data_IF_824206821567
#
_entry.id   IF_824206821567
#
_cell.length_a   1.000
_cell.length_b   1.000
_cell.length_c   1.000
_cell.angle_alpha   90.00
_cell.angle_beta   90.00
_cell.angle_gamma   90.00
#
_symmetry.space_group_name_H-M   'P 1'
#
loop_
_entity.id
_entity.type
_entity.pdbx_description
1 polymer ?
#
# COMPACT_ATOMS: atom_id res chain seq x y z
N UNK A 1 -71.80 -32.56 -29.99
CA UNK A 1 -71.20 -34.05 -28.97
C UNK A 1 -69.67 -33.64 -29.57
N UNK A 2 -68.57 -33.42 -28.81
CA UNK A 2 -67.94 -34.20 -27.38
C UNK A 2 -67.52 -35.19 -27.58
N UNK A 3 -66.07 -34.80 -27.66
CA UNK A 3 -65.00 -36.09 -26.86
C UNK A 3 -63.96 -35.22 -26.56
N UNK A 4 -63.61 -34.93 -24.81
CA UNK A 4 -62.74 -34.67 -24.08
C UNK A 4 -61.75 -35.86 -23.86
N UNK A 5 -60.52 -35.59 -23.32
CA UNK A 5 -59.29 -36.30 -22.77
C UNK A 5 -58.10 -35.86 -23.49
N UNK A 6 -57.32 -35.62 -23.34
CA UNK A 6 -56.46 -35.15 -21.87
C UNK A 6 -55.46 -34.65 -21.05
N UNK A 7 -54.82 -33.89 -20.32
CA UNK A 7 -53.95 -33.31 -20.08
C UNK A 7 -52.49 -34.27 -20.21
N UNK A 8 -51.33 -33.80 -20.29
CA UNK A 8 -49.76 -33.67 -20.05
C UNK A 8 -49.44 -32.16 -19.86
N UNK A 9 -49.13 -31.45 -19.11
CA UNK A 9 -47.87 -30.86 -18.53
C UNK A 9 -46.37 -31.41 -18.30
N UNK A 10 -46.05 -31.36 -19.03
CA UNK A 10 -44.35 -31.62 -18.86
C UNK A 10 -43.49 -30.27 -18.58
N UNK A 11 -43.77 -29.90 -17.56
CA UNK A 11 -42.78 -28.87 -16.83
C UNK A 11 -41.10 -28.97 -16.70
N UNK A 12 -40.52 -29.33 -17.49
CA UNK A 12 -39.07 -29.45 -17.63
C UNK A 12 -38.69 -28.13 -16.70
N UNK A 13 -38.53 -28.22 -15.37
CA UNK A 13 -37.72 -27.44 -14.38
C UNK A 13 -35.95 -27.65 -14.99
N UNK A 14 -35.68 -26.99 -16.09
CA UNK A 14 -34.24 -27.18 -16.52
C UNK A 14 -34.04 -26.43 -14.87
N UNK A 15 -33.12 -27.55 -14.14
CA UNK A 15 -32.33 -26.92 -12.85
C UNK A 15 -30.84 -25.99 -13.61
N UNK A 16 -30.75 -25.74 -13.88
CA UNK A 16 -29.55 -24.39 -14.36
C UNK A 16 -29.27 -24.38 -13.27
N UNK A 17 -28.11 -24.76 -12.86
CA UNK A 17 -26.69 -25.45 -11.57
C UNK A 17 -26.31 -24.03 -11.76
N UNK A 18 -26.75 -22.60 -11.31
CA UNK A 18 -25.84 -21.80 -10.75
C UNK A 18 -24.58 -21.86 -10.31
N UNK A 19 -24.15 -22.21 -11.53
CA UNK A 19 -22.47 -22.22 -10.93
C UNK A 19 -22.03 -20.84 -11.25
N UNK A 20 -22.59 -20.28 -9.74
CA UNK A 20 -22.07 -19.27 -9.27
C UNK A 20 -20.65 -19.64 -8.06
N UNK A 21 -19.50 -20.17 -8.47
CA UNK A 21 -18.66 -20.41 -7.74
C UNK A 21 -17.44 -19.76 -8.45
N UNK A 22 -16.85 -18.87 -7.76
CA UNK A 22 -15.92 -18.44 -7.95
C UNK A 22 -14.96 -17.45 -8.63
N UNK A 23 -15.87 -16.04 -8.88
CA UNK A 23 -15.61 -14.90 -9.39
C UNK A 23 -14.95 -14.27 -8.59
N UNK A 24 -15.13 -14.32 -7.73
CA UNK A 24 -14.85 -13.16 -6.26
C UNK A 24 -13.48 -13.61 -6.09
N UNK A 25 -13.11 -14.78 -5.69
CA UNK A 25 -11.64 -15.85 -4.84
C UNK A 25 -10.77 -15.41 -5.72
N UNK A 26 -10.98 -15.20 -7.30
CA UNK A 26 -10.19 -15.05 -8.40
C UNK A 26 -9.45 -13.28 -8.50
N UNK A 27 -10.52 -12.43 -7.94
CA UNK A 27 -10.17 -11.66 -8.34
C UNK A 27 -9.11 -10.95 -6.98
N UNK A 28 -9.57 -11.27 -5.51
CA UNK A 28 -8.66 -10.55 -4.45
C UNK A 28 -7.26 -11.49 -4.50
N UNK A 29 -7.27 -13.28 -4.87
CA UNK A 29 -5.59 -13.40 -5.29
C UNK A 29 -5.05 -13.23 -6.41
N UNK A 30 -5.34 -12.35 -7.17
CA UNK A 30 -4.81 -11.76 -8.37
C UNK A 30 -4.13 -10.33 -7.68
N UNK A 31 -5.17 -9.27 -7.37
CA UNK A 31 -5.22 -8.45 -6.54
C UNK A 31 -3.84 -8.56 -5.53
N UNK A 32 -3.59 -8.98 -5.00
CA UNK A 32 -2.55 -9.62 -3.86
C UNK A 32 -0.96 -10.11 -4.61
N UNK A 33 -1.06 -11.24 -5.58
CA UNK A 33 -0.46 -11.35 -6.46
C UNK A 33 0.25 -10.09 -7.34
N UNK A 34 -0.42 -8.93 -7.28
CA UNK A 34 -0.14 -7.63 -8.16
C UNK A 34 0.42 -6.81 -6.98
N UNK A 35 -0.05 -6.64 -5.64
CA UNK A 35 0.00 -6.37 -4.70
C UNK A 35 2.38 -6.66 -4.49
N UNK A 36 2.42 -7.77 -3.99
CA UNK A 36 3.63 -8.25 -3.98
C UNK A 36 4.56 -7.72 -5.21
N UNK A 37 4.40 -7.83 -6.32
CA UNK A 37 5.22 -7.01 -7.37
C UNK A 37 5.09 -5.55 -6.92
N UNK A 38 4.35 -5.22 -7.08
CA UNK A 38 4.20 -3.62 -7.23
C UNK A 38 4.82 -3.09 -5.47
N UNK A 39 4.54 -3.93 -4.06
CA UNK A 39 5.09 -3.55 -3.77
C UNK A 39 6.52 -3.55 -3.63
N UNK A 40 7.37 -4.40 -4.38
CA UNK A 40 9.09 -4.85 -4.18
C UNK A 40 9.67 -3.92 -5.41
N UNK A 41 8.43 -3.09 -6.65
CA UNK A 41 8.91 -2.18 -7.08
C UNK A 41 8.81 -0.72 -6.80
N UNK A 42 7.83 -0.80 -5.55
CA UNK A 42 7.28 0.70 -4.88
C UNK A 42 8.70 0.74 -3.59
N UNK A 43 9.42 -0.02 -3.15
CA UNK A 43 10.74 -0.10 -2.35
C UNK A 43 11.57 0.20 -3.15
N UNK A 44 11.89 -0.30 -4.09
CA UNK A 44 12.78 -0.11 -5.34
C UNK A 44 12.93 1.82 -5.54
N UNK A 45 11.84 1.64 -5.84
CA UNK A 45 11.38 3.06 -6.19
C UNK A 45 12.17 4.06 -5.06
N UNK A 46 11.89 4.05 -3.31
CA UNK A 46 12.17 4.64 -2.17
C UNK A 46 13.41 4.75 -2.12
N UNK A 47 13.94 3.43 -2.56
CA UNK A 47 15.61 3.48 -2.77
C UNK A 47 16.37 4.28 -3.37
N UNK A 48 16.25 4.38 -4.79
CA UNK A 48 16.30 4.88 -5.71
C UNK A 48 16.26 6.47 -5.58
N UNK A 49 15.25 6.79 -5.75
CA UNK A 49 15.02 8.24 -5.66
C UNK A 49 14.06 8.96 -4.88
N UNK A 50 13.66 8.48 -3.26
CA UNK A 50 13.14 9.11 -2.45
C UNK A 50 14.38 9.74 -1.41
N UNK A 51 13.98 10.12 -0.81
CA UNK A 51 14.54 11.20 0.38
C UNK A 51 15.59 10.45 1.20
N UNK A 52 15.68 9.22 1.25
CA UNK A 52 16.66 8.35 2.01
C UNK A 52 17.85 7.97 2.02
N UNK A 53 18.97 8.30 3.06
CA UNK A 53 20.05 7.99 3.22
C UNK A 53 20.97 9.63 3.36
N UNK A 54 21.97 9.61 3.82
CA UNK A 54 22.69 10.65 4.68
C UNK A 54 22.92 11.72 3.54
N UNK A 55 23.40 11.23 2.21
CA UNK A 55 23.61 12.37 1.32
C UNK A 55 22.04 13.30 0.84
N UNK A 56 21.07 12.99 1.48
CA UNK A 56 19.64 13.40 1.41
C UNK A 56 19.43 14.41 2.54
N UNK A 57 20.25 15.15 3.30
CA UNK A 57 20.49 15.46 4.38
C UNK A 57 19.66 17.06 4.06
N UNK A 58 18.42 17.38 4.97
CA UNK A 58 17.95 18.37 5.00
C UNK A 58 18.60 19.44 6.23
N UNK A 59 18.12 20.67 6.13
CA UNK A 59 18.26 21.77 7.11
C UNK A 59 16.93 22.60 7.76
N UNK A 60 17.37 22.48 8.96
CA UNK A 60 15.82 23.13 9.15
C UNK A 60 16.77 24.36 10.33
N UNK A 61 16.57 25.44 10.13
CA UNK A 61 17.10 26.60 10.99
C UNK A 61 15.81 27.18 12.00
N UNK A 62 16.25 26.70 13.45
CA UNK A 62 15.20 26.84 14.63
C UNK A 62 14.94 28.44 15.17
N UNK A 63 13.63 29.01 14.37
CA UNK A 63 13.56 30.36 14.68
C UNK A 63 13.50 30.78 15.90
N UNK A 64 14.21 32.02 16.07
CA UNK A 64 14.67 32.76 17.64
C UNK A 64 15.64 31.60 18.51
N UNK A 65 16.09 31.11 17.92
CA UNK A 65 17.35 29.96 18.23
C UNK A 65 18.28 30.37 17.29
N UNK A 66 20.15 30.47 18.03
CA UNK A 66 20.75 30.74 16.94
C UNK A 66 21.60 28.89 16.55
N UNK A 67 20.84 28.23 16.29
CA UNK A 67 20.71 26.48 16.30
C UNK A 67 19.69 26.47 14.75
N UNK A 68 20.89 24.91 14.24
CA UNK A 68 20.42 24.23 13.30
C UNK A 68 20.07 23.09 13.09
N UNK A 69 19.23 22.31 12.60
CA UNK A 69 19.23 20.75 12.99
C UNK A 69 19.54 20.39 11.48
N UNK A 70 20.57 19.21 11.64
CA UNK A 70 20.60 18.64 9.93
C UNK A 70 19.69 17.46 10.31
N UNK A 71 18.63 16.88 9.46
CA UNK A 71 17.95 15.77 9.39
C UNK A 71 18.07 14.85 8.39
N UNK A 72 18.35 13.23 8.79
CA UNK A 72 18.26 12.55 7.37
C UNK A 72 17.54 11.22 7.58
N UNK A 73 16.80 10.58 6.71
CA UNK A 73 16.38 9.34 6.98
C UNK A 73 16.90 8.38 6.51
N UNK A 74 16.78 6.94 6.57
CA UNK A 74 17.04 5.49 6.24
C UNK A 74 15.53 4.77 5.94
N UNK A 75 15.49 4.30 5.25
CA UNK A 75 14.43 2.46 5.02
C UNK A 75 15.54 1.97 5.95
N UNK A 76 14.12 1.45 7.06
CA UNK A 76 14.71 0.28 7.99
C UNK A 76 13.80 -0.93 7.51
N UNK A 77 13.21 -1.75 8.59
CA UNK A 77 12.89 -2.81 8.83
C UNK A 77 11.25 -2.62 7.66
N UNK A 78 11.32 -3.61 6.64
CA UNK A 78 9.93 -4.40 6.40
C UNK A 78 9.29 -5.19 7.69
N UNK A 79 7.82 -4.12 7.91
CA UNK A 79 6.50 -4.81 9.48
C UNK A 79 5.78 -5.72 8.26
N UNK A 80 5.05 -5.56 7.32
CA UNK A 80 4.12 -5.78 6.82
C UNK A 80 3.45 -5.49 5.38
N UNK A 81 2.84 -6.21 5.40
CA UNK A 81 2.18 -6.18 3.65
C UNK A 81 0.93 -7.18 3.75
N UNK A 82 -0.57 -6.05 3.28
CA UNK A 82 -1.42 -7.16 3.05
C UNK A 82 -2.61 -6.38 2.11
N UNK A 83 -3.26 -7.10 1.46
CA UNK A 83 -4.60 -6.40 0.69
C UNK A 83 -5.90 -6.24 1.57
N UNK A 84 -6.37 -5.54 1.82
CA UNK A 84 -7.97 -5.58 2.20
C UNK A 84 -9.11 -5.03 1.25
N UNK A 85 -9.87 -5.87 1.41
CA UNK A 85 -11.30 -5.74 0.55
C UNK A 85 -11.72 -4.17 0.76
N UNK A 86 -12.36 -3.68 -0.43
CA UNK A 86 -13.84 -2.48 0.48
C UNK A 86 -14.85 -2.81 -0.71
N UNK A 87 -15.88 -2.12 0.08
CA UNK A 87 -17.26 -2.15 -0.33
C UNK A 87 -17.30 -1.27 -1.55
N UNK A 88 -16.43 -0.86 -1.79
CA UNK A 88 -16.63 0.52 -3.38
C UNK A 88 -15.99 0.07 -4.44
N UNK A 89 -16.64 -0.08 -5.47
CA UNK A 89 -16.45 -0.61 -7.01
C UNK A 89 -15.51 -0.12 -7.61
N UNK A 90 -15.59 1.24 -7.45
CA UNK A 90 -14.39 1.83 -8.02
C UNK A 90 -12.64 1.73 -7.26
N UNK A 91 -12.76 0.92 -5.83
CA UNK A 91 -11.67 0.65 -5.19
C UNK A 91 -11.62 -0.32 -4.45
N UNK A 92 -11.83 -1.53 -5.26
CA UNK A 92 -12.33 -3.11 -4.96
C UNK A 92 -11.38 -3.14 -3.38
N UNK A 93 -10.45 -2.90 -3.65
CA UNK A 93 -9.06 -3.24 -2.77
C UNK A 93 -7.94 -1.89 -2.24
N UNK A 94 -7.64 -1.99 -1.16
CA UNK A 94 -6.21 -0.74 -0.73
C UNK A 94 -5.42 -2.21 -0.22
N UNK A 95 -4.26 -1.78 -0.16
CA UNK A 95 -2.83 -2.26 -0.30
C UNK A 95 -2.13 -1.95 0.91
N UNK A 96 -1.69 -2.17 2.22
CA UNK A 96 -1.27 -1.82 2.95
C UNK A 96 0.15 -2.45 3.19
N UNK A 97 1.09 -1.26 3.04
CA UNK A 97 2.42 -1.71 3.42
C UNK A 97 3.01 -0.90 4.73
N UNK A 98 3.83 -1.57 5.37
CA UNK A 98 4.29 -1.02 6.70
C UNK A 98 6.01 -0.95 6.64
N UNK A 99 6.77 -0.37 7.02
CA UNK A 99 8.08 -0.81 7.23
C UNK A 99 8.81 0.66 8.55
N UNK A 100 10.14 0.65 8.62
CA UNK A 100 10.10 1.15 9.57
C UNK A 100 11.03 2.47 9.14
N UNK A 101 10.95 3.94 9.33
CA UNK A 101 11.87 4.58 9.02
C UNK A 101 12.87 4.96 10.27
N UNK A 102 14.03 5.14 9.83
CA UNK A 102 15.37 5.52 10.75
C UNK A 102 15.27 6.82 10.77
N UNK A 103 15.27 7.51 11.62
CA UNK A 103 15.47 9.62 11.59
C UNK A 103 16.60 9.78 11.81
N UNK A 104 17.24 10.35 11.68
CA UNK A 104 18.69 10.72 12.05
C UNK A 104 18.51 12.42 12.13
N UNK A 105 19.10 12.92 13.75
CA UNK A 105 18.89 14.25 13.67
C UNK A 105 20.16 14.85 14.45
N UNK A 106 20.89 15.92 14.27
CA UNK A 106 22.02 16.70 14.80
C UNK A 106 21.92 17.83 14.70
N UNK A 107 22.36 18.76 15.64
CA UNK A 107 22.41 20.28 16.37
C UNK A 107 23.46 20.75 16.11
N UNK A 108 23.62 22.39 15.42
CA UNK A 108 24.47 22.92 15.65
C UNK A 108 24.25 24.76 15.49
N UNK A 109 25.20 25.39 15.64
CA UNK A 109 25.30 26.32 15.45
C UNK A 109 24.98 27.22 13.86
N UNK A 110 25.47 26.46 12.67
CA UNK A 110 25.56 26.01 11.38
C UNK A 110 25.12 25.07 10.84
N UNK A 111 25.04 25.14 9.60
CA UNK A 111 24.86 24.45 9.09
C UNK A 111 26.06 22.71 8.66
N UNK A 112 26.80 23.69 8.82
CA UNK A 112 28.51 22.54 8.86
C UNK A 112 28.72 21.85 9.79
N UNK A 113 28.13 22.55 11.35
CA UNK A 113 28.25 21.98 12.27
C UNK A 113 27.47 20.63 12.80
N UNK A 114 26.40 21.29 12.12
CA UNK A 114 25.16 20.36 12.36
C UNK A 114 25.06 18.96 11.61
N UNK A 115 25.93 19.20 10.28
CA UNK A 115 25.98 18.06 9.47
C UNK A 115 27.25 17.06 10.04
N UNK A 116 28.26 17.27 10.69
CA UNK A 116 29.13 17.00 11.18
C UNK A 116 28.74 15.66 12.29
N UNK A 117 27.35 15.72 13.08
CA UNK A 117 27.20 15.27 14.14
C UNK A 117 27.32 15.68 15.29
N UNK A 118 27.21 14.81 16.46
CA UNK A 118 26.84 13.61 16.93
C UNK A 118 25.52 13.17 16.02
N UNK A 119 25.39 12.18 14.99
CA UNK A 119 23.18 12.15 15.03
C UNK A 119 22.78 11.45 16.34
N UNK A 120 21.69 11.67 16.37
CA UNK A 120 20.79 10.93 17.57
C UNK A 120 19.75 10.39 16.64
N UNK A 121 19.51 9.34 17.02
CA UNK A 121 19.04 7.96 15.54
C UNK A 121 17.69 7.40 16.26
N UNK A 122 16.50 7.81 16.24
CA UNK A 122 15.09 7.27 16.08
C UNK A 122 14.51 6.54 15.09
N UNK A 123 13.47 5.42 15.62
CA UNK A 123 12.93 4.64 14.69
C UNK A 123 11.55 4.87 14.80
N UNK A 124 10.76 5.16 13.73
CA UNK A 124 9.07 5.09 13.51
C UNK A 124 8.85 3.67 12.90
N UNK A 125 7.39 4.00 12.43
CA UNK A 125 6.51 3.17 11.94
C UNK A 125 6.19 4.35 10.59
N UNK A 126 6.58 3.93 9.16
CA UNK A 126 5.94 4.05 7.90
C UNK A 126 4.73 3.85 7.51
N UNK A 127 3.27 3.61 7.39
CA UNK A 127 2.61 3.10 7.09
C UNK A 127 1.77 3.70 6.12
N UNK A 128 1.76 2.71 4.42
CA UNK A 128 2.09 3.40 3.12
C UNK A 128 0.43 2.31 2.65
N UNK A 129 -0.91 3.34 2.35
CA UNK A 129 -2.46 2.76 1.62
C UNK A 129 -2.15 3.45 -0.09
N UNK A 130 -2.25 1.96 -0.57
CA UNK A 130 -2.46 2.24 -2.22
C UNK A 130 -4.16 1.79 -2.14
N UNK A 131 -4.33 1.95 -3.53
CA UNK A 131 -5.97 1.91 -4.11
C UNK A 131 -5.49 1.19 -5.00
N UNK A 132 -6.15 0.24 -5.29
CA UNK A 132 -6.46 -1.01 -6.40
C UNK A 132 -7.46 -0.10 -7.09
N UNK A 133 -6.96 0.20 -8.46
CA UNK A 133 -8.29 0.56 -9.28
C UNK A 133 -7.88 0.60 -10.87
N UNK A 134 -8.94 0.46 -11.60
CA UNK A 134 -8.74 0.21 -13.00
C UNK A 134 -7.83 -1.28 -12.97
N UNK A 135 -7.76 -2.59 -12.87
CA UNK A 135 -7.17 -3.46 -12.52
C UNK A 135 -5.24 -3.04 -12.02
N UNK A 136 -4.87 -2.02 -11.41
CA UNK A 136 -3.64 -1.88 -11.08
C UNK A 136 -3.73 -0.90 -9.46
N UNK A 137 -2.50 -1.25 -8.73
CA UNK A 137 -2.30 -0.49 -7.42
C UNK A 137 -1.61 1.24 -8.04
N UNK A 138 -1.91 1.95 -7.29
CA UNK A 138 -1.76 3.13 -7.55
C UNK A 138 -1.20 4.02 -6.23
N UNK A 139 -0.24 4.58 -6.23
CA UNK A 139 0.13 5.48 -5.57
C UNK A 139 -0.14 7.00 -5.50
#
# INVERSE_FOLDING_TARGET
MGKRFALAILLVFGFSFLVAVDARATDEKEACKLFESFRAEWMKKLTQHGVYGPEKISFEEIKGQKKVVARYSELGEFKEARVKKTDTKGCPFVGILSYEEKVCESEGTSRSEAAKGPFACGTRTVTEVFRFANGKWVY
#
